data_IF_838137426852
#
_entry.id   IF_838137426852
#
_cell.length_a   1.000
_cell.length_b   1.000
_cell.length_c   1.000
_cell.angle_alpha   90.00
_cell.angle_beta   90.00
_cell.angle_gamma   90.00
#
_symmetry.space_group_name_H-M   'P 1'
#
loop_
_entity.id
_entity.type
_entity.pdbx_description
1 polymer ?
#
# COMPACT_ATOMS: atom_id res chain seq x y z
N UNK A 1 6.77 -11.44 -20.28
CA UNK A 1 5.54 -12.11 -19.49
C UNK A 1 6.29 -11.73 -17.99
N UNK A 2 5.68 -10.52 -17.52
CA UNK A 2 5.93 -10.09 -16.59
C UNK A 2 5.25 -10.97 -14.91
N UNK A 3 5.53 -11.48 -14.12
CA UNK A 3 4.76 -11.75 -13.10
C UNK A 3 4.13 -10.99 -12.63
N UNK A 4 2.56 -10.47 -11.75
CA UNK A 4 2.20 -9.73 -11.38
C UNK A 4 1.54 -10.47 -10.29
N UNK A 5 1.11 -9.61 -9.29
CA UNK A 5 0.86 -10.27 -8.06
C UNK A 5 0.05 -9.05 -7.70
N UNK A 6 -0.80 -9.48 -6.53
CA UNK A 6 -1.17 -8.12 -5.70
C UNK A 6 -2.41 -8.61 -4.50
N UNK A 7 -2.92 -8.12 -3.71
CA UNK A 7 -3.74 -8.28 -2.46
C UNK A 7 -4.68 -7.31 -2.52
N UNK A 8 -5.84 -7.49 -2.69
CA UNK A 8 -7.21 -6.71 -2.19
C UNK A 8 -8.02 -6.78 -0.86
N UNK A 9 -8.14 -5.67 -0.12
CA UNK A 9 -8.65 -5.44 0.89
C UNK A 9 -9.41 -4.77 1.00
N UNK A 10 -10.67 -5.44 1.50
CA UNK A 10 -12.11 -4.75 2.32
C UNK A 10 -12.29 -4.34 3.62
N UNK A 11 -12.62 -3.43 4.17
CA UNK A 11 -12.36 -3.40 5.63
C UNK A 11 -13.63 -2.92 6.42
N UNK A 12 -13.94 -2.92 7.55
CA UNK A 12 -14.59 -2.33 8.05
C UNK A 12 -14.47 -2.46 9.26
N UNK A 13 -15.32 -0.92 10.04
CA UNK A 13 -14.70 -0.40 12.04
C UNK A 13 -16.60 -0.11 11.84
N UNK A 14 -16.91 -0.55 13.03
CA UNK A 14 -17.67 0.32 13.86
C UNK A 14 -17.46 1.18 14.99
N UNK A 15 -16.14 1.15 15.20
CA UNK A 15 -15.15 2.31 16.20
C UNK A 15 -14.43 3.12 15.41
N UNK A 16 -14.04 3.28 14.70
CA UNK A 16 -13.19 4.05 13.88
C UNK A 16 -13.53 4.49 12.40
N UNK A 17 -13.21 5.77 11.62
CA UNK A 17 -14.00 5.84 10.22
C UNK A 17 -12.65 5.37 9.31
N UNK A 18 -13.03 4.59 8.70
CA UNK A 18 -11.54 4.73 8.18
C UNK A 18 -11.09 5.09 6.53
N UNK A 19 -10.22 5.82 6.89
CA UNK A 19 -10.10 6.51 6.14
C UNK A 19 -8.59 6.01 5.19
N UNK A 20 -7.72 7.02 4.14
CA UNK A 20 -6.74 6.66 3.28
C UNK A 20 -5.54 7.47 4.25
N UNK A 21 -5.47 8.52 4.86
CA UNK A 21 -4.96 8.64 6.01
C UNK A 21 -4.40 7.90 6.94
N UNK A 22 -5.80 7.23 7.58
CA UNK A 22 -5.58 7.04 8.50
C UNK A 22 -5.11 5.50 8.11
N UNK A 23 -4.96 4.84 7.32
CA UNK A 23 -4.82 3.29 7.12
C UNK A 23 -3.02 3.68 6.63
N UNK A 24 -2.55 4.79 5.48
CA UNK A 24 -1.58 4.86 5.50
C UNK A 24 -0.84 5.48 6.95
N UNK A 25 -1.19 6.58 8.01
CA UNK A 25 -0.54 6.65 9.13
C UNK A 25 -0.66 4.83 10.05
N UNK A 26 -1.46 4.24 9.90
CA UNK A 26 -1.05 3.24 10.85
C UNK A 26 -0.20 1.97 10.36
N UNK A 27 -0.32 2.02 8.92
CA UNK A 27 1.02 1.34 7.95
C UNK A 27 2.49 1.62 8.42
N UNK A 28 2.67 2.98 8.43
CA UNK A 28 4.19 3.85 8.49
C UNK A 28 4.77 3.69 10.15
N UNK A 29 3.33 3.17 10.85
CA UNK A 29 3.85 3.29 12.51
C UNK A 29 4.23 1.69 12.62
N UNK A 30 3.72 0.61 11.96
CA UNK A 30 3.72 -0.58 12.10
C UNK A 30 5.03 -1.11 11.31
N UNK A 31 6.16 0.05 10.63
CA UNK A 31 7.35 -0.84 10.04
C UNK A 31 7.41 -0.79 8.25
N UNK A 32 6.27 -0.18 8.00
CA UNK A 32 6.16 0.35 6.04
C UNK A 32 6.93 1.93 6.32
N UNK A 33 7.37 1.79 4.84
CA UNK A 33 8.37 3.12 5.12
C UNK A 33 8.22 3.79 3.61
N UNK A 34 7.94 4.64 3.91
CA UNK A 34 8.13 5.53 1.93
C UNK A 34 9.08 4.85 0.84
N UNK A 35 10.48 4.57 1.18
CA UNK A 35 11.63 4.21 1.51
C UNK A 35 11.59 2.81 0.27
N UNK A 36 11.67 3.00 -1.05
CA UNK A 36 11.76 2.74 -2.65
C UNK A 36 13.11 2.64 -3.40
N UNK A 37 14.17 1.61 -3.25
CA UNK A 37 15.04 1.68 -4.13
C UNK A 37 16.23 2.84 -4.68
N UNK A 38 16.07 3.90 -3.56
CA UNK A 38 16.95 5.00 -3.03
C UNK A 38 16.00 6.15 -3.63
N UNK A 39 14.64 5.81 -3.56
CA UNK A 39 13.87 7.09 -3.48
C UNK A 39 12.12 7.05 -3.14
N UNK A 40 11.35 7.83 -3.88
CA UNK A 40 9.94 7.40 -3.24
C UNK A 40 9.41 7.54 -4.18
N UNK A 41 8.12 6.68 -4.62
CA UNK A 41 6.93 6.64 -5.66
C UNK A 41 5.78 6.83 -5.20
N UNK A 42 4.77 7.42 -5.73
CA UNK A 42 3.76 7.96 -5.68
C UNK A 42 3.28 8.82 -6.60
N UNK A 43 1.38 8.72 -6.64
CA UNK A 43 0.57 9.16 -7.65
C UNK A 43 0.51 10.59 -7.39
N UNK A 44 0.52 11.57 -8.05
CA UNK A 44 0.89 12.94 -8.21
C UNK A 44 -0.68 13.49 -8.33
N UNK A 45 -1.00 14.94 -7.92
CA UNK A 45 -2.17 14.65 -7.45
C UNK A 45 -3.37 15.65 -8.95
N UNK A 46 -4.11 14.96 -9.10
CA UNK A 46 -4.67 15.06 -10.32
C UNK A 46 -5.08 13.89 -11.19
N UNK A 47 -3.97 12.74 -10.72
CA UNK A 47 -3.79 11.79 -11.79
C UNK A 47 -5.19 11.19 -11.67
N UNK A 48 -6.27 11.24 -12.18
CA UNK A 48 -7.23 10.39 -12.36
C UNK A 48 -7.05 9.31 -13.01
N UNK A 49 -7.10 7.99 -12.39
CA UNK A 49 -7.04 6.52 -13.04
C UNK A 49 -5.99 6.30 -14.38
N UNK A 50 -5.20 7.08 -14.61
CA UNK A 50 -3.91 7.07 -15.76
C UNK A 50 -3.23 6.70 -14.93
N UNK A 51 -2.99 6.54 -13.30
CA UNK A 51 -1.32 5.58 -12.50
C UNK A 51 -0.12 5.80 -13.16
N UNK A 52 -0.14 7.42 -13.77
CA UNK A 52 0.95 7.88 -13.94
C UNK A 52 2.10 8.39 -12.80
N UNK A 53 2.66 7.01 -12.15
CA UNK A 53 3.68 6.94 -11.28
C UNK A 53 4.79 7.99 -11.30
N UNK A 54 4.95 8.89 -10.60
CA UNK A 54 6.33 9.81 -10.28
C UNK A 54 7.53 8.94 -9.30
N UNK A 55 8.51 9.32 -9.24
CA UNK A 55 9.68 8.77 -8.70
C UNK A 55 10.41 10.22 -8.52
N UNK A 56 11.08 10.24 -7.04
CA UNK A 56 11.90 11.05 -6.47
C UNK A 56 12.68 10.68 -5.81
N UNK A 57 13.81 11.31 -6.01
CA UNK A 57 14.92 10.70 -5.08
C UNK A 57 14.68 12.15 -3.81
N UNK A 58 14.68 13.50 -3.94
CA UNK A 58 14.92 14.31 -3.50
C UNK A 58 13.03 14.85 -2.57
N UNK A 59 12.15 14.16 -2.59
CA UNK A 59 10.83 14.54 -1.91
C UNK A 59 10.84 14.05 -0.48
N UNK A 60 10.52 14.54 0.30
CA UNK A 60 10.72 14.35 2.07
C UNK A 60 9.29 13.85 2.14
N UNK A 61 9.36 13.32 3.49
CA UNK A 61 8.18 12.59 3.92
C UNK A 61 6.74 13.41 3.88
N UNK A 62 6.94 14.57 4.47
CA UNK A 62 6.47 15.88 4.66
C UNK A 62 5.54 15.88 3.40
N UNK A 63 6.51 16.36 2.38
CA UNK A 63 5.75 16.70 0.87
C UNK A 63 5.04 15.60 0.28
N UNK A 64 5.49 14.39 0.87
CA UNK A 64 4.24 12.80 0.28
C UNK A 64 3.33 13.05 1.30
N UNK A 65 3.03 13.82 2.52
CA UNK A 65 1.77 13.51 3.39
C UNK A 65 1.06 14.77 2.75
N UNK A 66 1.52 15.59 2.70
CA UNK A 66 0.98 17.04 2.03
C UNK A 66 0.40 16.57 0.70
N UNK A 67 1.14 15.78 -0.79
CA UNK A 67 0.27 15.71 -1.31
C UNK A 67 -1.00 14.31 -1.25
N UNK A 68 -0.62 13.69 -0.23
CA UNK A 68 -1.49 12.22 0.13
C UNK A 68 -2.76 13.46 0.85
N UNK A 69 -2.78 14.47 1.52
CA UNK A 69 -3.69 15.23 2.29
C UNK A 69 -4.09 16.12 1.19
N UNK A 70 -4.08 16.67 0.45
CA UNK A 70 -4.25 17.14 -0.94
C UNK A 70 -5.10 15.86 -1.73
N UNK A 71 -4.93 15.16 -2.00
CA UNK A 71 -5.20 14.03 -2.81
C UNK A 71 -6.47 13.75 -2.06
N UNK A 72 -6.57 13.26 -0.87
CA UNK A 72 -7.50 13.24 -0.08
C UNK A 72 -9.00 13.65 -0.09
N UNK A 73 -8.86 14.99 0.48
CA UNK A 73 -9.41 16.11 -0.06
C UNK A 73 -10.35 16.24 -1.05
N UNK A 74 -9.48 15.88 -2.23
CA UNK A 74 -10.26 16.07 -3.61
C UNK A 74 -10.74 14.70 -3.70
N UNK A 75 -10.65 13.66 -2.93
CA UNK A 75 -11.15 12.02 -3.18
C UNK A 75 -10.65 11.25 -4.33
N UNK A 76 -9.32 11.57 -4.61
CA UNK A 76 -8.42 10.93 -5.13
C UNK A 76 -7.91 9.51 -5.11
N UNK A 77 -7.66 8.46 -5.63
CA UNK A 77 -7.05 7.45 -5.29
C UNK A 77 -5.84 8.09 -5.17
N UNK A 78 -4.73 7.63 -3.76
CA UNK A 78 -4.00 8.10 -2.98
C UNK A 78 -2.55 6.45 -3.33
N UNK A 79 -1.72 6.65 -4.33
CA UNK A 79 -0.78 5.94 -4.22
C UNK A 79 0.55 5.87 -3.54
N UNK A 80 1.36 5.12 -3.42
CA UNK A 80 2.58 5.05 -2.68
C UNK A 80 2.98 3.74 -2.63
N UNK A 81 4.50 3.56 -3.05
CA UNK A 81 4.93 2.78 -3.13
C UNK A 81 6.12 2.59 -1.60
N UNK A 82 5.40 1.51 -0.81
CA UNK A 82 6.02 1.21 0.30
C UNK A 82 6.98 -0.25 0.56
N UNK A 83 7.60 -0.11 1.46
CA UNK A 83 8.50 -0.96 1.85
C UNK A 83 8.89 -1.58 3.11
N UNK A 84 8.83 -2.86 3.62
CA UNK A 84 9.09 -3.19 4.83
C UNK A 84 10.62 -3.14 5.61
N UNK A 85 10.20 -2.03 6.63
CA UNK A 85 11.69 -1.95 7.24
C UNK A 85 13.08 -1.52 5.97
N UNK A 86 13.74 -2.18 6.53
CA UNK A 86 15.01 -1.95 6.04
C UNK A 86 15.26 -2.88 4.75
N UNK A 87 14.22 -3.81 4.39
CA UNK A 87 14.51 -5.25 3.73
C UNK A 87 13.95 -5.35 1.96
N UNK A 88 13.69 -3.55 1.92
CA UNK A 88 13.46 -3.53 0.30
C UNK A 88 12.17 -4.18 -0.52
N UNK A 89 11.76 -4.87 0.64
CA UNK A 89 10.42 -5.72 0.30
C UNK A 89 9.34 -5.01 0.34
N UNK A 90 8.65 -5.16 -0.91
CA UNK A 90 7.14 -4.14 -0.29
C UNK A 90 6.21 -4.33 -2.09
N UNK A 91 5.69 -2.39 -2.19
CA UNK A 91 5.16 -2.56 -3.49
C UNK A 91 4.70 -1.52 -3.41
N UNK A 92 3.68 -1.25 -4.83
CA UNK A 92 2.53 0.24 -4.22
C UNK A 92 1.31 -0.22 -3.87
N UNK A 93 0.95 0.64 -3.27
CA UNK A 93 -0.53 0.62 -2.43
C UNK A 93 -0.96 1.81 -3.40
N UNK A 94 -2.38 0.95 -3.67
CA UNK A 94 -3.52 1.95 -3.90
C UNK A 94 -4.39 2.36 -2.67
N UNK A 95 -4.94 3.66 -2.24
CA UNK A 95 -5.56 3.36 -0.89
C UNK A 95 -6.81 4.14 -1.40
N UNK A 96 -8.14 4.07 -1.81
CA UNK A 96 -8.95 4.21 -2.67
C UNK A 96 -9.91 5.11 -1.42
N UNK A 97 -10.96 6.25 -1.98
CA UNK A 97 -11.57 7.37 -0.94
C UNK A 97 -12.87 6.96 -0.48
N UNK A 98 -13.39 5.70 -0.87
CA UNK A 98 -14.13 5.21 -0.74
C UNK A 98 -14.29 3.90 0.57
N UNK A 99 -12.75 3.71 0.77
CA UNK A 99 -12.35 2.28 1.84
C UNK A 99 -11.81 1.32 0.58
N UNK A 100 -11.04 0.93 1.42
CA UNK A 100 -10.14 -0.79 1.06
C UNK A 100 -8.82 -0.21 0.18
N UNK A 101 -8.16 -1.07 0.32
CA UNK A 101 -6.80 -1.12 0.07
C UNK A 101 -6.18 -2.50 -1.04
N UNK A 102 -5.63 -1.56 -2.60
CA UNK A 102 -4.89 -2.40 -3.34
C UNK A 102 -3.44 -2.74 -2.79
N UNK A 103 -2.77 -3.44 -2.64
CA UNK A 103 -1.55 -3.88 -2.78
C UNK A 103 -1.02 -4.60 -4.40
N UNK A 104 -0.17 -4.01 -5.30
CA UNK A 104 0.90 -4.27 -6.31
C UNK A 104 2.20 -4.87 -5.40
N UNK A 105 2.47 -6.01 -5.84
CA UNK A 105 3.40 -7.15 -4.89
C UNK A 105 4.64 -6.86 -5.99
N UNK A 106 5.20 -5.22 -6.04
CA UNK A 106 6.03 -5.38 -7.26
C UNK A 106 7.15 -4.95 -6.68
N UNK A 107 7.78 -5.02 -5.70
CA UNK A 107 9.03 -4.24 -5.11
C UNK A 107 9.73 -5.19 -4.41
N UNK A 108 10.15 -6.18 -5.12
CA UNK A 108 11.36 -7.56 -4.55
C UNK A 108 10.57 -8.35 -3.73
N UNK A 109 9.23 -8.63 -4.61
CA UNK A 109 8.42 -10.05 -4.12
C UNK A 109 9.26 -11.39 -3.72
N UNK A 110 8.06 -11.33 -2.58
CA UNK A 110 8.66 -12.85 -1.74
C UNK A 110 8.01 -13.83 -2.42
N UNK A 111 8.29 -14.84 -2.92
CA UNK A 111 8.05 -16.54 -3.45
C UNK A 111 8.55 -17.53 -2.51
N UNK A 112 6.92 -18.14 -2.81
CA UNK A 112 7.31 -19.55 -1.87
C UNK A 112 8.40 -19.78 -2.58
N UNK A 113 9.06 -20.79 -1.60
CA UNK A 113 10.87 -21.41 -1.81
C UNK A 113 10.08 -23.14 -2.73
N UNK A 114 8.77 -23.43 -2.29
CA UNK A 114 8.10 -24.65 -3.21
C UNK A 114 7.80 -24.19 -4.25
N UNK A 115 6.62 -23.72 -4.27
CA UNK A 115 5.77 -23.01 -5.90
C UNK A 115 5.79 -22.52 -6.19
N UNK A 116 6.75 -21.35 -6.63
CA UNK A 116 7.50 -19.80 -6.94
C UNK A 116 6.34 -19.17 -7.04
N UNK A 117 5.33 -18.99 -6.63
CA UNK A 117 4.04 -18.26 -6.52
C UNK A 117 4.64 -17.20 -5.50
N UNK A 118 3.40 -16.47 -5.27
CA UNK A 118 3.89 -15.36 -4.45
C UNK A 118 4.01 -15.90 -3.13
N UNK A 119 4.36 -15.22 -2.23
CA UNK A 119 4.10 -15.77 -0.67
C UNK A 119 3.17 -14.80 0.16
N UNK A 120 1.90 -15.00 -0.25
CA UNK A 120 1.15 -14.18 0.57
C UNK A 120 1.04 -13.75 1.99
N UNK A 121 0.94 -15.13 2.30
CA UNK A 121 1.33 -15.51 3.91
C UNK A 121 1.82 -14.21 4.75
N UNK A 122 3.08 -13.77 4.22
CA UNK A 122 4.26 -13.33 4.37
C UNK A 122 4.00 -11.50 4.41
N UNK A 123 2.82 -10.96 3.56
CA UNK A 123 2.55 -9.69 3.21
C UNK A 123 1.13 -9.62 4.37
N UNK A 124 0.19 -10.92 4.73
CA UNK A 124 -0.81 -10.58 5.35
C UNK A 124 -0.40 -10.34 6.81
N UNK A 125 0.16 -11.12 7.68
CA UNK A 125 1.50 -11.77 8.63
C UNK A 125 1.72 -9.87 8.85
N UNK A 126 1.88 -9.38 8.20
CA UNK A 126 2.25 -7.85 8.57
C UNK A 126 1.26 -6.51 8.49
N UNK A 127 0.23 -7.16 7.76
CA UNK A 127 -0.71 -5.43 7.39
C UNK A 127 -2.03 -6.51 8.47
N UNK A 128 -2.27 -7.60 8.36
CA UNK A 128 -3.93 -7.55 8.99
C UNK A 128 -3.52 -7.51 10.22
N UNK A 129 -2.50 -8.15 11.17
CA UNK A 129 -2.79 -8.47 12.84
C UNK A 129 -2.63 -6.70 13.20
N UNK A 130 -1.88 -5.56 12.15
CA UNK A 130 -1.67 -4.09 12.64
C UNK A 130 -3.04 -3.19 12.42
N UNK A 131 -3.85 -3.85 11.50
CA UNK A 131 -5.38 -3.22 11.41
C UNK A 131 -6.48 -3.54 12.32
N UNK A 132 -6.41 -5.04 12.87
CA UNK A 132 -6.96 -5.24 13.68
C UNK A 132 -6.82 -4.94 15.27
N UNK A 133 -5.43 -4.66 15.12
CA UNK A 133 -4.99 -4.01 16.80
C UNK A 133 -5.69 -2.34 16.93
N UNK A 134 -5.65 -2.27 16.23
CA UNK A 134 -6.22 -0.21 15.33
C UNK A 134 -7.76 -0.26 15.25
N UNK A 135 -8.19 -1.77 15.59
CA UNK A 135 -10.04 -2.10 15.87
C UNK A 135 -10.51 -1.66 14.14
N UNK A 136 -9.34 -2.12 13.43
CA UNK A 136 -10.12 -2.11 11.65
C UNK A 136 -10.35 -3.81 11.31
N UNK A 137 -11.37 -3.81 11.19
CA UNK A 137 -11.61 -5.38 10.65
C UNK A 137 -11.34 -5.34 8.73
N UNK A 138 -10.66 -7.22 8.75
CA UNK A 138 -10.89 -7.24 7.61
C UNK A 138 -12.18 -7.90 7.08
N UNK A 139 -12.64 -7.56 5.95
CA UNK A 139 -14.13 -8.35 5.56
C UNK A 139 -13.59 -9.13 4.61
N UNK A 140 -12.65 -8.86 3.17
CA UNK A 140 -12.21 -9.50 2.34
C UNK A 140 -11.50 -9.12 2.02
N UNK A 141 -10.48 -10.39 1.68
CA UNK A 141 -9.16 -10.19 1.13
C UNK A 141 -9.50 -10.88 0.07
N UNK A 142 -8.40 -10.70 -1.28
CA UNK A 142 -7.95 -11.15 -2.45
C UNK A 142 -6.98 -11.28 -2.94
N UNK A 143 -6.26 -12.61 -3.08
CA UNK A 143 -4.65 -12.71 -3.60
C UNK A 143 -4.82 -12.92 -5.06
N UNK A 144 -4.27 -12.73 -5.82
CA UNK A 144 -3.93 -12.80 -7.16
C UNK A 144 -2.66 -12.59 -7.77
N UNK A 145 -2.36 -13.86 -8.65
CA UNK A 145 -1.09 -14.10 -8.94
C UNK A 145 -1.27 -14.10 -10.63
N UNK A 146 -0.75 -13.96 -11.40
CA UNK A 146 -0.66 -14.11 -13.22
C UNK A 146 0.76 -14.34 -13.37
N UNK A 147 0.56 -15.12 -14.29
CA UNK A 147 2.19 -15.72 -15.16
C UNK A 147 1.72 -15.59 -16.43
#
# INVERSE_FOLDING_TARGET
>A
MSISASIDFNFYSSSVEITPLLLINILMSNGWSLLGCGGKSYLPIGDIDDFDWQYSKSITDDEIMDICTIKFKNKEIIGLGLTWLDTNIGGNFLFYPEGGLSFLLNIKRIENSSTTLTDFNWYLEKIVPVLIRNHIKVERVECSHMI
#
